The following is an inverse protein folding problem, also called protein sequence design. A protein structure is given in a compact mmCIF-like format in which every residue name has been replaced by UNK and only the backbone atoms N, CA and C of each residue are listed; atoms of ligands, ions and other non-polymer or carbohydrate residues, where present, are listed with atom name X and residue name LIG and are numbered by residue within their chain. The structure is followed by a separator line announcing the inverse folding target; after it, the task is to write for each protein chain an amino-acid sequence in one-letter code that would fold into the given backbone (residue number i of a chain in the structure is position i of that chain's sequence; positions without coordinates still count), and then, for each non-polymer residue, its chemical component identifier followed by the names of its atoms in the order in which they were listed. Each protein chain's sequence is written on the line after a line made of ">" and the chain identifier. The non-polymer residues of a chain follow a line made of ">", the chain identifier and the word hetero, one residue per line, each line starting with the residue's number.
data_IF_960295820126
#
_entry.id   IF_960295820126
#
_cell.length_a   1.000
_cell.length_b   1.000
_cell.length_c   1.000
_cell.angle_alpha   90.00
_cell.angle_beta   90.00
_cell.angle_gamma   90.00
#
_symmetry.space_group_name_H-M   'P 1'
#
loop_
_entity.id
_entity.type
_entity.pdbx_description
1 polymer ?
#
# COMPACT_ATOMS: atom_id res chain seq x y z
N UNK A 1 -50.93 67.25 8.90
CA UNK A 1 -50.10 67.07 7.58
C UNK A 1 -48.64 66.10 7.73
N UNK A 2 -48.97 64.97 7.48
CA UNK A 2 -47.77 64.00 7.28
C UNK A 2 -46.64 64.12 6.41
N UNK A 3 -45.40 64.12 6.32
CA UNK A 3 -44.88 62.13 5.30
C UNK A 3 -44.46 61.74 6.11
N UNK A 4 -44.70 60.65 5.38
CA UNK A 4 -43.84 58.95 5.62
C UNK A 4 -42.91 59.08 4.51
N UNK A 5 -42.15 58.78 5.07
CA UNK A 5 -40.82 57.96 3.97
C UNK A 5 -39.68 57.66 4.87
N UNK A 6 -38.98 56.57 4.33
CA UNK A 6 -37.69 55.87 4.27
C UNK A 6 -37.99 54.99 5.42
N UNK A 7 -38.37 53.58 5.54
CA UNK A 7 -37.48 52.33 5.92
C UNK A 7 -37.61 51.56 5.31
N UNK A 8 -37.27 51.37 3.75
CA UNK A 8 -37.25 50.04 2.93
C UNK A 8 -35.56 50.30 2.08
N UNK A 9 -34.57 50.53 2.39
CA UNK A 9 -33.46 50.19 1.51
C UNK A 9 -32.05 49.79 2.70
N UNK A 10 -32.23 48.74 3.86
CA UNK A 10 -31.38 48.22 4.28
C UNK A 10 -31.48 46.66 4.82
N UNK A 11 -32.08 46.09 3.82
CA UNK A 11 -32.05 44.31 3.94
C UNK A 11 -31.89 43.63 2.88
N UNK A 12 -31.11 44.11 1.81
CA UNK A 12 -30.49 43.81 0.85
C UNK A 12 -28.85 43.41 0.69
N UNK A 13 -28.14 43.80 1.43
CA UNK A 13 -26.72 43.69 1.25
C UNK A 13 -26.05 43.23 2.44
N UNK A 14 -26.95 42.01 2.76
CA UNK A 14 -26.26 41.02 4.01
C UNK A 14 -26.53 39.47 3.34
N UNK A 15 -26.98 39.70 2.37
CA UNK A 15 -26.75 38.32 2.12
C UNK A 15 -26.19 37.71 0.57
N UNK A 16 -25.05 38.07 0.22
CA UNK A 16 -23.88 38.41 -1.14
C UNK A 16 -22.49 38.10 -0.32
N UNK A 17 -22.21 37.88 0.68
CA UNK A 17 -20.77 37.56 1.49
C UNK A 17 -20.56 36.49 2.32
N UNK A 18 -21.18 35.31 2.27
CA UNK A 18 -21.08 33.94 2.76
C UNK A 18 -20.74 32.79 1.99
N UNK A 19 -20.22 33.03 0.76
CA UNK A 19 -18.93 32.42 0.08
C UNK A 19 -18.02 31.77 1.07
N UNK A 20 -18.09 30.91 2.26
CA UNK A 20 -17.32 30.61 3.63
C UNK A 20 -15.44 30.69 3.15
N UNK A 21 -15.15 31.28 2.87
CA UNK A 21 -13.56 30.91 2.76
C UNK A 21 -13.11 29.44 3.45
N UNK A 22 -13.04 28.54 2.12
CA UNK A 22 -13.37 27.60 2.63
C UNK A 22 -11.55 27.40 3.23
N UNK A 23 -11.42 27.18 4.44
CA UNK A 23 -10.11 26.88 4.43
C UNK A 23 -9.16 25.85 4.66
N UNK A 24 -8.08 25.36 4.18
CA UNK A 24 -7.40 24.33 4.19
C UNK A 24 -7.36 23.42 5.15
N UNK A 25 -7.84 23.55 6.51
CA UNK A 25 -8.26 22.84 7.42
C UNK A 25 -9.77 21.87 7.06
N UNK A 26 -10.79 22.88 6.62
CA UNK A 26 -11.55 22.37 5.79
C UNK A 26 -12.07 21.55 4.57
N UNK A 27 -10.73 21.64 3.68
CA UNK A 27 -10.49 21.32 2.43
C UNK A 27 -9.85 19.59 2.69
N UNK A 28 -8.64 19.70 3.80
CA UNK A 28 -8.24 18.44 4.16
C UNK A 28 -9.85 17.75 4.43
N UNK A 29 -10.36 17.80 5.53
CA UNK A 29 -11.34 17.40 6.03
C UNK A 29 -12.19 16.86 5.02
N UNK A 30 -12.63 17.61 4.21
CA UNK A 30 -13.28 17.14 3.46
C UNK A 30 -12.58 16.01 2.32
N UNK A 31 -11.16 16.18 2.03
CA UNK A 31 -10.75 14.76 1.34
C UNK A 31 -10.69 13.64 1.75
N UNK A 32 -10.40 13.84 3.30
CA UNK A 32 -10.34 12.28 4.12
C UNK A 32 -11.76 11.76 4.39
N UNK A 33 -12.82 13.17 4.08
CA UNK A 33 -14.58 12.51 4.06
C UNK A 33 -15.01 12.17 2.65
N UNK A 34 -14.07 11.91 1.85
CA UNK A 34 -14.85 11.87 0.38
C UNK A 34 -15.92 12.55 -0.12
N UNK A 35 -15.45 14.45 0.63
CA UNK A 35 -17.04 15.01 0.17
C UNK A 35 -16.39 16.10 -1.04
N UNK A 36 -16.83 15.08 -2.58
CA UNK A 36 -16.24 15.77 -3.76
C UNK A 36 -17.10 17.36 -3.93
N UNK A 37 -17.85 17.65 -3.33
CA UNK A 37 -18.38 18.48 -3.60
C UNK A 37 -17.78 20.20 -3.00
N UNK A 38 -17.44 19.75 -1.20
CA UNK A 38 -16.67 20.58 -1.00
C UNK A 38 -15.02 20.98 -0.98
N UNK A 39 -14.62 19.67 -1.39
CA UNK A 39 -13.39 19.47 -2.59
C UNK A 39 -13.39 20.42 -3.89
N UNK A 40 -13.90 20.27 -4.94
CA UNK A 40 -14.41 20.78 -6.05
C UNK A 40 -14.43 22.25 -5.80
N UNK A 41 -15.14 22.60 -4.74
CA UNK A 41 -15.39 24.18 -4.92
C UNK A 41 -14.13 24.83 -4.19
N UNK A 42 -13.28 23.95 -3.17
CA UNK A 42 -12.19 24.70 -2.53
C UNK A 42 -11.39 24.87 -4.00
N UNK A 43 -10.90 23.75 -4.88
CA UNK A 43 -9.72 23.40 -5.67
C UNK A 43 -10.67 24.26 -6.61
N UNK A 44 -11.61 25.21 -7.07
CA UNK A 44 -11.94 25.99 -7.85
C UNK A 44 -11.54 27.68 -7.60
N UNK A 45 -11.80 27.59 -6.12
CA UNK A 45 -11.70 28.85 -5.64
C UNK A 45 -9.99 29.03 -5.21
N UNK A 46 -9.38 27.75 -5.05
CA UNK A 46 -8.17 27.56 -4.43
C UNK A 46 -7.37 26.68 -5.46
N UNK A 47 -6.70 26.51 -6.79
CA UNK A 47 -6.43 25.59 -7.07
C UNK A 47 -4.66 25.03 -6.16
N UNK A 48 -4.18 25.50 -5.78
CA UNK A 48 -2.81 25.65 -4.99
C UNK A 48 -3.15 24.44 -4.03
N UNK A 49 -4.32 24.60 -3.46
CA UNK A 49 -4.44 23.62 -2.30
C UNK A 49 -4.54 22.08 -2.88
N UNK A 50 -4.46 21.48 -3.55
CA UNK A 50 -4.11 20.27 -4.56
C UNK A 50 -2.03 19.83 -4.13
N UNK A 51 -1.45 20.98 -3.52
CA UNK A 51 -0.12 20.37 -3.35
C UNK A 51 0.33 21.30 -1.83
N UNK A 52 -0.59 21.17 -0.97
CA UNK A 52 -0.09 22.08 0.01
C UNK A 52 -0.31 21.01 0.91
N UNK A 53 0.71 20.97 2.00
CA UNK A 53 0.37 19.75 2.71
C UNK A 53 0.72 20.07 4.42
N UNK A 54 -0.29 19.16 5.26
CA UNK A 54 -0.66 19.22 6.70
C UNK A 54 0.63 19.42 7.43
N UNK A 55 0.64 19.68 8.86
CA UNK A 55 1.29 19.49 9.89
C UNK A 55 2.70 18.40 9.69
N UNK A 56 1.71 17.15 8.83
CA UNK A 56 2.28 15.62 9.37
C UNK A 56 2.75 15.53 7.57
N UNK A 57 3.00 16.74 6.73
CA UNK A 57 3.35 16.41 5.16
C UNK A 57 2.59 15.56 4.18
N UNK A 58 1.66 15.37 4.72
CA UNK A 58 0.65 14.90 3.81
C UNK A 58 -0.10 15.64 2.87
N UNK A 59 -0.72 15.50 1.81
CA UNK A 59 -1.43 16.16 1.04
C UNK A 59 -2.70 15.71 1.15
N UNK A 60 -4.28 16.80 0.39
CA UNK A 60 -4.79 16.00 0.42
C UNK A 60 -5.11 14.67 -0.05
N UNK A 61 -4.39 14.35 -1.18
CA UNK A 61 -4.28 12.84 -1.74
C UNK A 61 -4.39 11.85 -0.56
N UNK A 62 -2.78 11.85 0.18
CA UNK A 62 -2.70 11.40 0.76
C UNK A 62 -3.87 11.05 1.92
N UNK A 63 -4.49 11.61 2.30
CA UNK A 63 -5.79 12.31 3.51
C UNK A 63 -6.84 11.35 2.11
N UNK A 64 -7.06 11.71 1.28
CA UNK A 64 -8.18 10.84 0.50
C UNK A 64 -7.63 8.80 0.65
N UNK A 65 -6.38 9.14 0.52
CA UNK A 65 -6.19 7.30 0.26
C UNK A 65 -6.22 6.96 1.54
N UNK A 66 -5.98 7.51 2.93
CA UNK A 66 -6.22 6.68 4.55
C UNK A 66 -7.38 6.77 4.36
N UNK A 67 -8.44 6.89 3.89
CA UNK A 67 -9.73 6.83 4.46
C UNK A 67 -9.63 5.27 4.45
N UNK A 68 -10.49 4.71 5.01
CA UNK A 68 -11.34 3.63 5.38
C UNK A 68 -11.84 3.34 4.60
N UNK A 69 -12.20 2.61 3.82
CA UNK A 69 -13.01 2.03 2.51
C UNK A 69 -14.27 1.44 3.64
N UNK A 70 -14.07 0.38 4.03
CA UNK A 70 -15.01 -0.29 4.96
C UNK A 70 -15.61 0.56 6.22
N UNK A 71 -15.56 1.69 6.65
CA UNK A 71 -16.32 2.58 7.20
C UNK A 71 -16.38 4.12 7.15
N UNK A 72 -16.31 3.87 5.73
CA UNK A 72 -16.33 5.38 4.85
C UNK A 72 -17.99 5.49 4.79
N UNK A 73 -18.63 7.27 5.35
CA UNK A 73 -20.30 7.00 5.01
C UNK A 73 -20.27 7.12 3.59
N UNK A 74 -19.33 7.43 2.66
CA UNK A 74 -19.58 8.03 1.12
C UNK A 74 -19.13 6.80 0.07
N UNK A 75 -19.85 6.57 -0.57
CA UNK A 75 -19.18 5.15 -1.68
C UNK A 75 -17.99 5.75 -2.05
N UNK A 76 -17.44 4.44 -2.50
CA UNK A 76 -15.57 4.48 -2.56
C UNK A 76 -15.30 5.03 -4.00
N UNK A 77 -16.30 4.93 -5.00
CA UNK A 77 -16.54 6.13 -6.11
C UNK A 77 -16.15 7.75 -5.41
N UNK A 78 -16.54 8.07 -4.83
CA UNK A 78 -16.21 9.31 -4.00
C UNK A 78 -14.92 9.94 -3.90
N UNK A 79 -14.19 9.02 -3.49
CA UNK A 79 -12.29 8.48 -3.11
C UNK A 79 -11.77 8.70 -4.82
N UNK A 80 -12.24 8.23 -5.53
CA UNK A 80 -12.11 8.43 -6.82
C UNK A 80 -12.06 9.44 -7.71
N UNK A 81 -13.46 10.68 -7.17
CA UNK A 81 -13.44 11.62 -7.62
C UNK A 81 -12.99 12.41 -7.29
N UNK A 82 -12.35 12.54 -5.77
CA UNK A 82 -11.73 13.63 -5.41
C UNK A 82 -10.59 12.97 -6.12
N UNK A 83 -10.24 12.30 -5.92
CA UNK A 83 -8.38 11.79 -6.55
C UNK A 83 -8.54 12.64 -7.49
N UNK A 84 -9.39 12.16 -8.24
CA UNK A 84 -8.90 13.09 -9.76
C UNK A 84 -9.64 14.42 -10.16
N UNK A 85 -10.22 14.97 -9.27
CA UNK A 85 -10.08 16.76 -9.39
C UNK A 85 -8.79 17.01 -8.34
N UNK A 86 -8.26 16.44 -7.48
CA UNK A 86 -6.82 16.72 -7.01
C UNK A 86 -5.79 16.58 -8.24
N UNK A 87 -5.84 15.49 -9.07
CA UNK A 87 -4.53 15.16 -10.03
C UNK A 87 -5.18 16.58 -11.04
N UNK A 88 -6.32 16.63 -11.32
CA UNK A 88 -6.83 17.71 -12.25
C UNK A 88 -6.11 18.97 -12.32
N UNK A 89 -6.10 19.54 -10.81
CA UNK A 89 -5.33 20.63 -10.17
C UNK A 89 -4.07 21.00 -9.72
N UNK A 90 -3.30 19.23 -10.72
CA UNK A 90 -1.83 19.83 -10.16
C UNK A 90 -1.20 18.47 -8.49
N UNK A 91 -2.21 18.44 -8.27
CA UNK A 91 -1.56 17.16 -7.08
C UNK A 91 -0.64 16.46 -7.38
N UNK A 92 0.67 16.18 -7.22
CA UNK A 92 1.71 15.08 -7.28
C UNK A 92 1.17 13.99 -7.11
N UNK A 93 0.92 12.63 -7.59
CA UNK A 93 0.07 11.68 -7.22
C UNK A 93 1.11 10.71 -6.37
N UNK A 94 3.08 11.10 -6.45
CA UNK A 94 3.91 10.45 -5.88
C UNK A 94 4.52 11.22 -5.28
N UNK A 95 4.04 12.49 -4.21
CA UNK A 95 4.22 12.77 -3.47
C UNK A 95 4.43 11.83 -2.09
N UNK A 96 5.49 12.17 -1.66
CA UNK A 96 6.19 11.71 -0.40
C UNK A 96 5.70 11.71 0.73
N UNK A 97 5.16 11.49 1.88
CA UNK A 97 4.79 11.69 3.57
C UNK A 97 5.71 10.73 3.80
N UNK A 98 6.98 11.27 4.28
CA UNK A 98 7.95 10.17 5.36
C UNK A 98 7.05 9.44 6.30
N UNK A 99 7.02 8.69 6.60
CA UNK A 99 6.86 7.44 7.80
C UNK A 99 7.91 6.74 8.33
N UNK A 100 7.87 7.34 9.32
CA UNK A 100 8.93 6.49 10.93
C UNK A 100 8.58 5.72 10.69
N UNK A 101 9.25 4.20 10.62
CA UNK A 101 8.79 2.41 11.08
C UNK A 101 10.73 2.43 11.69
N UNK A 102 10.50 2.59 13.06
CA UNK A 102 11.67 2.06 13.82
C UNK A 102 13.24 2.74 13.88
N UNK A 103 13.71 2.48 12.69
CA UNK A 103 15.06 2.85 12.26
C UNK A 103 15.22 3.35 11.13
N UNK A 104 14.00 3.26 10.42
CA UNK A 104 14.35 3.67 8.55
C UNK A 104 12.94 4.50 8.08
N UNK A 105 12.80 5.78 7.00
CA UNK A 105 11.76 6.43 7.20
C UNK A 105 11.43 5.83 5.66
N UNK A 106 10.10 5.79 5.58
CA UNK A 106 9.35 4.93 4.51
C UNK A 106 8.86 5.89 3.59
N UNK A 107 9.06 6.01 2.37
CA UNK A 107 8.40 7.08 1.92
C UNK A 107 6.99 7.25 1.37
N UNK A 108 5.93 7.13 1.87
CA UNK A 108 4.58 6.91 2.19
C UNK A 108 3.78 7.61 1.11
N UNK A 109 3.44 6.74 -0.03
CA UNK A 109 2.91 7.28 -1.13
C UNK A 109 1.49 7.37 -1.23
N UNK A 110 0.20 8.67 -1.66
CA UNK A 110 -0.67 8.01 -1.77
C UNK A 110 -1.53 6.34 -2.24
N UNK A 111 -0.84 6.17 -3.34
CA UNK A 111 -1.02 4.57 -3.32
C UNK A 111 -1.10 3.93 -2.33
N UNK A 112 0.35 3.50 -1.64
CA UNK A 112 0.57 2.94 -0.74
C UNK A 112 -0.62 2.98 0.55
N UNK A 113 -0.61 4.20 0.69
CA UNK A 113 -1.95 4.63 2.23
C UNK A 113 -3.22 4.04 1.76
N UNK A 114 -3.79 4.28 -0.06
CA UNK A 114 -4.80 3.53 -0.23
C UNK A 114 -4.82 1.58 -0.08
N UNK A 115 -3.90 1.07 -0.01
CA UNK A 115 -3.44 -0.14 -0.01
C UNK A 115 -3.35 -0.51 1.62
N UNK A 116 -2.01 0.18 2.21
CA UNK A 116 -2.35 -0.52 3.33
C UNK A 116 -3.39 0.16 4.73
N UNK A 117 -3.92 1.18 4.45
CA UNK A 117 -4.80 1.25 5.23
C UNK A 117 -6.15 1.79 4.86
N UNK A 118 -6.68 2.74 3.61
CA UNK A 118 -7.93 2.36 3.23
C UNK A 118 -8.20 1.04 2.58
N UNK A 119 -7.56 0.22 2.47
CA UNK A 119 -8.06 -1.17 1.68
C UNK A 119 -9.01 -0.58 0.86
N UNK A 120 -8.85 0.23 0.21
CA UNK A 120 -9.53 0.94 -0.70
C UNK A 120 -8.99 0.97 -2.77
N UNK A 121 -9.06 -0.24 -2.88
CA UNK A 121 -8.73 -0.81 -4.24
C UNK A 121 -9.23 -0.55 -5.18
N UNK A 122 -10.40 0.30 -5.28
CA UNK A 122 -11.29 1.10 -6.66
C UNK A 122 -10.06 2.63 -6.62
N UNK A 123 -9.52 2.87 -5.18
CA UNK A 123 -8.43 4.15 -5.65
C UNK A 123 -6.99 3.80 -5.68
N UNK A 124 -6.84 2.71 -5.57
CA UNK A 124 -5.53 2.11 -5.34
C UNK A 124 -5.32 1.30 -7.48
N UNK A 125 -6.52 1.14 -7.73
CA UNK A 125 -6.17 1.07 -9.11
C UNK A 125 -6.58 1.92 -10.32
N UNK A 126 -7.45 3.40 -9.43
CA UNK A 126 -7.16 4.43 -10.32
C UNK A 126 -5.64 5.12 -10.10
N UNK A 127 -5.19 4.59 -8.91
CA UNK A 127 -3.74 5.65 -9.02
C UNK A 127 -2.82 5.04 -9.82
N UNK A 128 -2.90 3.70 -9.68
CA UNK A 128 -1.93 3.06 -10.34
C UNK A 128 -2.22 3.14 -12.47
N UNK A 129 -3.27 3.85 -12.56
CA UNK A 129 -3.36 4.01 -13.96
C UNK A 129 -3.34 5.01 -14.33
N UNK A 130 -3.23 5.87 -12.97
CA UNK A 130 -2.59 7.76 -13.62
C UNK A 130 -1.07 7.24 -13.31
N UNK A 131 -0.27 6.53 -13.27
CA UNK A 131 1.35 6.48 -13.04
C UNK A 131 1.46 6.76 -11.86
N UNK A 132 0.99 6.18 -11.00
CA UNK A 132 1.20 6.29 -9.41
C UNK A 132 2.80 5.08 -9.38
N UNK A 133 3.42 5.62 -8.74
CA UNK A 133 4.90 4.61 -7.99
C UNK A 133 4.28 3.40 -7.37
N UNK A 134 4.43 2.08 -7.60
CA UNK A 134 4.02 0.74 -6.74
C UNK A 134 4.76 0.55 -5.75
N UNK A 135 6.14 1.04 -5.92
CA UNK A 135 7.16 1.30 -5.22
C UNK A 135 6.86 0.41 -3.25
N UNK A 136 6.72 -0.72 -2.69
CA UNK A 136 6.57 -0.56 -1.23
C UNK A 136 5.08 -1.30 -1.47
N UNK A 137 4.41 -1.09 -2.10
CA UNK A 137 3.01 -1.63 -1.94
C UNK A 137 2.88 -3.32 -1.42
N UNK A 138 3.76 -3.81 -1.90
CA UNK A 138 3.47 -5.08 -1.71
C UNK A 138 3.62 -5.80 -0.16
N UNK A 139 4.39 -4.77 0.29
CA UNK A 139 4.39 -5.41 2.17
C UNK A 139 3.03 -5.34 2.57
N UNK A 140 2.61 -4.28 1.89
CA UNK A 140 0.65 -3.78 2.39
C UNK A 140 0.21 -5.04 1.90
N UNK A 141 0.16 -5.75 1.00
CA UNK A 141 -0.72 -6.72 0.49
C UNK A 141 -0.68 -8.22 1.14
N UNK A 142 0.94 -8.12 1.32
CA UNK A 142 1.59 -9.56 2.01
C UNK A 142 0.70 -9.16 3.42
N UNK A 143 1.09 -8.29 4.07
CA UNK A 143 0.09 -8.16 5.22
C UNK A 143 -1.44 -8.38 5.67
N UNK A 144 -2.22 -7.80 4.40
CA UNK A 144 -3.29 -8.05 4.79
C UNK A 144 -3.81 -9.72 3.45
N UNK A 145 -3.04 -10.35 3.12
CA UNK A 145 -2.65 -11.12 2.13
C UNK A 145 -4.20 -10.98 1.34
N UNK A 146 -3.41 -9.72 0.21
CA UNK A 146 -4.73 -8.95 -0.44
C UNK A 146 -4.22 -9.68 -1.96
N UNK A 147 -4.12 -10.50 -2.66
CA UNK A 147 -3.67 -11.39 -3.85
C UNK A 147 -4.21 -10.56 -5.06
N UNK A 148 -5.98 -10.18 -4.95
CA UNK A 148 -6.29 -9.18 -6.08
C UNK A 148 -5.72 -7.90 -6.12
N UNK A 149 -5.21 -7.47 -5.50
CA UNK A 149 -4.18 -5.86 -5.38
C UNK A 149 -2.65 -6.39 -5.56
N UNK A 150 -2.28 -7.60 -5.26
CA UNK A 150 -0.78 -7.74 -5.54
C UNK A 150 -0.72 -8.16 -7.17
N UNK A 151 -2.02 -8.31 -7.99
CA UNK A 151 -2.02 -8.72 -9.46
C UNK A 151 -2.05 -7.47 -9.94
N UNK A 152 -2.59 -6.45 -9.11
CA UNK A 152 -2.73 -5.01 -9.98
C UNK A 152 -1.03 -4.10 -10.07
N UNK A 153 -0.81 -4.70 -8.88
CA UNK A 153 1.01 -4.04 -8.67
C UNK A 153 1.86 -4.66 -9.91
N UNK A 154 2.01 -6.03 -9.98
CA UNK A 154 2.42 -6.43 -11.41
C UNK A 154 1.97 -6.08 -12.38
N UNK A 155 0.53 -5.97 -12.49
CA UNK A 155 0.62 -5.26 -14.65
C UNK A 155 0.93 -4.17 -14.15
N UNK A 156 1.19 -3.43 -13.73
CA UNK A 156 2.62 -1.98 -13.30
C UNK A 156 3.88 -2.52 -13.02
N UNK A 157 4.38 -3.35 -13.08
CA UNK A 157 5.67 -3.92 -13.13
C UNK A 157 6.60 -3.10 -11.60
N UNK A 158 5.64 -3.73 -10.75
CA UNK A 158 6.31 -3.37 -9.25
C UNK A 158 7.12 -4.40 -8.91
N UNK A 159 8.45 -4.30 -8.43
CA UNK A 159 9.70 -4.94 -8.18
C UNK A 159 9.07 -5.60 -7.15
N UNK A 160 8.80 -7.05 -7.43
CA UNK A 160 8.41 -8.41 -6.23
C UNK A 160 9.35 -8.54 -5.26
N UNK A 161 10.90 -7.85 -5.82
CA UNK A 161 11.96 -8.15 -5.02
C UNK A 161 12.41 -7.23 -3.96
N UNK A 162 11.60 -6.26 -3.98
CA UNK A 162 12.21 -4.78 -3.59
C UNK A 162 12.41 -4.86 -1.84
N UNK A 163 13.48 -4.89 -1.38
CA UNK A 163 13.61 -4.96 -0.14
C UNK A 163 12.99 -3.95 0.78
N UNK A 164 13.02 -4.46 2.08
CA UNK A 164 12.72 -3.02 3.11
C UNK A 164 12.91 -3.40 4.11
N UNK A 165 13.35 -2.75 4.94
CA UNK A 165 14.05 -3.21 6.47
C UNK A 165 14.85 -4.90 6.26
N UNK A 166 15.61 -4.98 5.09
CA UNK A 166 16.39 -5.87 5.09
C UNK A 166 15.59 -7.15 3.98
N UNK A 167 14.96 -7.65 4.31
CA UNK A 167 13.45 -8.39 3.61
C UNK A 167 12.88 -8.02 2.35
N UNK A 168 12.52 -9.41 1.82
CA UNK A 168 11.78 -9.37 0.56
C UNK A 168 10.79 -9.39 1.06
N UNK A 169 9.09 -8.94 -0.36
CA UNK A 169 7.78 -9.43 -0.19
C UNK A 169 7.51 -11.36 0.38
N UNK A 170 8.80 -11.99 -0.40
CA UNK A 170 8.78 -13.41 -0.15
C UNK A 170 9.02 -13.76 1.50
N UNK A 171 10.03 -12.89 1.70
CA UNK A 171 10.61 -13.33 3.01
C UNK A 171 9.15 -13.23 4.19
N UNK A 172 8.70 -11.53 4.19
CA UNK A 172 7.39 -11.08 4.95
C UNK A 172 6.15 -11.90 4.48
N UNK A 173 6.04 -12.36 3.76
CA UNK A 173 4.89 -13.69 3.74
C UNK A 173 5.65 -14.75 4.05
N UNK A 174 6.61 -15.47 3.85
CA UNK A 174 7.06 -16.38 4.74
C UNK A 174 6.67 -16.11 6.22
N UNK A 175 7.73 -15.37 6.90
CA UNK A 175 7.36 -15.20 8.21
C UNK A 175 6.05 -14.71 8.67
N UNK A 176 4.96 -13.76 7.98
CA UNK A 176 3.64 -14.11 8.31
C UNK A 176 3.01 -15.63 8.25
N UNK A 177 3.55 -16.44 7.53
CA UNK A 177 2.60 -17.33 7.49
C UNK A 177 1.11 -17.41 5.85
N UNK A 178 1.60 -16.20 5.23
CA UNK A 178 1.24 -16.27 4.02
C UNK A 178 0.84 -16.61 2.81
N UNK A 179 0.37 -18.54 3.54
CA UNK A 179 0.89 -19.29 2.24
C UNK A 179 0.36 -18.95 0.81
N UNK A 180 -0.94 -18.33 0.84
CA UNK A 180 -1.34 -17.76 -0.32
C UNK A 180 -0.12 -17.00 -1.45
N UNK A 181 -0.28 -15.78 -0.56
CA UNK A 181 0.72 -14.70 -0.97
C UNK A 181 2.19 -15.21 -1.27
N UNK A 182 2.65 -16.32 -0.68
CA UNK A 182 3.68 -17.23 -0.71
C UNK A 182 4.04 -17.61 -2.21
N UNK A 183 2.57 -18.17 -2.40
CA UNK A 183 2.75 -18.81 -4.28
C UNK A 183 2.52 -17.84 -5.07
N UNK A 184 1.93 -17.17 -4.44
CA UNK A 184 1.28 -16.24 -5.89
C UNK A 184 2.80 -15.23 -6.23
N UNK A 185 3.77 -14.78 -5.19
CA UNK A 185 4.99 -13.99 -5.21
C UNK A 185 6.31 -15.12 -6.01
N UNK A 186 5.86 -16.13 -5.52
CA UNK A 186 7.12 -17.15 -6.41
C UNK A 186 6.20 -17.42 -7.53
N UNK A 187 4.87 -17.68 -8.07
CA UNK A 187 4.37 -17.67 -9.63
C UNK A 187 4.68 -16.29 -10.31
N UNK A 188 4.94 -15.23 -10.26
CA UNK A 188 5.15 -13.83 -10.25
C UNK A 188 6.75 -13.18 -9.69
N UNK A 189 7.51 -14.17 -10.26
CA UNK A 189 9.31 -13.58 -10.30
C UNK A 189 10.15 -13.83 -8.87
N UNK A 190 9.15 -13.61 -7.38
CA UNK A 190 9.68 -13.34 -6.09
C UNK A 190 11.21 -14.63 -6.17
N UNK A 191 12.21 -14.19 -6.29
CA UNK A 191 13.36 -15.14 -5.87
C UNK A 191 13.46 -15.91 -4.57
N UNK A 192 13.47 -17.21 -4.49
CA UNK A 192 13.30 -18.02 -3.85
C UNK A 192 14.67 -17.89 -2.52
N UNK A 193 15.32 -17.60 -2.82
CA UNK A 193 17.06 -17.51 -2.22
C UNK A 193 17.31 -16.16 -1.97
N UNK A 194 16.54 -14.96 -1.96
CA UNK A 194 16.76 -13.83 -1.50
C UNK A 194 16.69 -13.71 0.33
N UNK A 195 17.87 -13.40 0.64
CA UNK A 195 18.31 -14.13 2.13
C UNK A 195 17.81 -12.30 2.20
N UNK A 196 17.30 -12.53 4.06
CA UNK A 196 17.51 -11.31 4.72
C UNK A 196 18.66 -10.76 5.43
N UNK A 197 18.51 -9.47 5.88
CA UNK A 197 20.46 -9.38 6.31
C UNK A 197 21.09 -10.19 7.10
N UNK A 198 20.79 -11.02 7.85
CA UNK A 198 21.68 -12.23 8.42
C UNK A 198 21.77 -13.66 7.57
N UNK A 199 21.68 -12.96 5.97
CA UNK A 199 21.91 -14.27 5.67
C UNK A 199 20.43 -15.27 5.15
N UNK A 200 19.91 -15.31 6.16
CA UNK A 200 18.43 -15.94 6.01
C UNK A 200 17.33 -16.12 4.97
N UNK A 201 17.44 -17.34 3.96
CA UNK A 201 16.52 -17.33 3.12
C UNK A 201 15.36 -17.94 3.61
N UNK A 202 14.04 -17.34 3.06
CA UNK A 202 12.93 -17.76 2.97
C UNK A 202 12.55 -19.43 3.24
N UNK A 203 13.57 -20.11 2.92
CA UNK A 203 13.26 -21.75 3.71
C UNK A 203 14.13 -21.95 4.63
N UNK A 204 15.19 -21.59 5.07
CA UNK A 204 16.03 -20.78 6.55
C UNK A 204 14.56 -20.59 7.56
N UNK A 205 13.77 -19.69 7.15
CA UNK A 205 13.41 -19.22 8.06
C UNK A 205 11.89 -19.83 8.03
N UNK A 206 11.15 -20.11 7.02
CA UNK A 206 10.23 -21.61 7.34
C UNK A 206 10.90 -22.89 8.32
N UNK A 207 11.95 -23.35 7.90
CA UNK A 207 12.77 -24.32 8.93
C UNK A 207 12.75 -24.23 10.36
N UNK A 208 13.15 -23.38 10.43
CA UNK A 208 13.38 -22.81 12.02
C UNK A 208 12.00 -22.31 12.73
N UNK A 209 11.26 -21.60 11.97
CA UNK A 209 9.59 -21.65 12.72
C UNK A 209 8.61 -22.98 12.60
N UNK A 210 9.59 -24.10 12.24
CA UNK A 210 8.90 -25.33 11.76
C UNK A 210 7.34 -25.11 11.21
N UNK A 211 7.59 -24.76 9.62
CA UNK A 211 6.39 -24.41 9.07
C UNK A 211 5.99 -26.10 8.58
N UNK A 212 5.05 -26.25 8.00
CA UNK A 212 4.34 -27.35 7.62
C UNK A 212 4.69 -27.69 6.08
N UNK A 213 4.92 -29.19 5.88
CA UNK A 213 5.43 -29.12 4.89
C UNK A 213 4.88 -28.62 3.63
N UNK A 214 3.44 -28.61 3.49
CA UNK A 214 3.48 -27.81 1.94
C UNK A 214 4.03 -26.57 1.85
N UNK A 215 4.13 -25.97 3.20
CA UNK A 215 4.72 -24.67 2.91
C UNK A 215 6.62 -24.79 2.44
N UNK A 216 6.97 -25.89 2.95
CA UNK A 216 8.35 -26.30 2.58
C UNK A 216 8.69 -26.53 1.67
N UNK A 217 7.52 -27.72 0.73
CA UNK A 217 7.29 -28.21 -0.68
C UNK A 217 7.35 -26.97 -1.50
N UNK A 218 6.33 -26.34 -1.27
CA UNK A 218 6.00 -24.74 -2.28
C UNK A 218 7.40 -23.99 -2.42
N UNK A 219 8.35 -23.39 -1.41
CA UNK A 219 9.70 -23.27 -1.26
C UNK A 219 10.86 -24.22 -2.18
N UNK A 220 10.52 -25.25 -1.91
CA UNK A 220 11.67 -26.24 -2.42
C UNK A 220 11.49 -26.52 -3.62
N UNK A 221 10.08 -26.39 -4.39
CA UNK A 221 9.69 -26.14 -5.56
C UNK A 221 9.77 -25.36 -6.48
N UNK A 222 9.88 -24.57 -5.37
CA UNK A 222 10.40 -23.09 -6.20
C UNK A 222 11.85 -22.84 -6.70
N UNK A 223 12.78 -23.87 -6.48
CA UNK A 223 14.08 -24.15 -6.01
C UNK A 223 14.92 -23.41 -5.22
N UNK A 224 14.16 -23.32 -4.04
CA UNK A 224 15.00 -23.31 -3.24
C UNK A 224 16.05 -23.88 -2.52
N UNK A 225 17.09 -23.45 -1.83
CA UNK A 225 18.61 -24.06 -1.57
C UNK A 225 18.78 -24.73 -0.03
N UNK A 226 18.47 -25.77 0.21
CA UNK A 226 18.66 -26.30 1.60
C UNK A 226 20.12 -26.08 2.03
N UNK A 227 21.16 -25.50 0.86
CA UNK A 227 22.73 -25.45 1.45
C UNK A 227 23.27 -24.00 1.19
N UNK A 228 22.15 -23.04 0.81
CA UNK A 228 22.85 -21.73 0.84
C UNK A 228 23.21 -21.42 2.27
N UNK A 229 24.32 -20.88 2.87
CA UNK A 229 24.65 -20.03 4.13
C UNK A 229 24.13 -19.35 4.75
N UNK A 230 23.60 -19.10 5.89
CA UNK A 230 23.75 -17.71 6.70
C UNK A 230 24.83 -16.76 7.02
N UNK A 231 24.74 -15.77 7.11
CA UNK A 231 25.76 -15.18 7.85
C UNK A 231 26.55 -16.03 8.76
N UNK A 232 25.94 -16.79 10.13
CA UNK A 232 26.73 -17.48 10.92
C UNK A 232 27.12 -18.49 10.51
N UNK A 233 27.24 -18.93 8.86
CA UNK A 233 27.75 -20.32 8.56
C UNK A 233 26.65 -21.61 8.61
N UNK A 234 25.12 -21.36 9.31
CA UNK A 234 24.56 -22.18 9.32
C UNK A 234 23.74 -22.52 7.87
N UNK A 235 22.90 -23.46 7.62
CA UNK A 235 21.96 -23.43 6.56
C UNK A 235 20.77 -23.99 6.70
N UNK A 236 19.63 -24.06 5.33
CA UNK A 236 18.52 -24.45 6.39
C UNK A 236 18.55 -26.01 6.32
N UNK A 237 19.34 -27.06 5.38
CA UNK A 237 19.74 -28.36 6.17
C UNK A 237 20.44 -28.58 7.67
N UNK A 238 21.40 -27.70 7.85
CA UNK A 238 21.80 -27.74 9.25
C UNK A 238 20.91 -27.14 9.95
N UNK A 239 20.12 -26.29 10.23
CA UNK A 239 18.90 -26.10 11.02
C UNK A 239 17.73 -27.07 11.25
N UNK A 240 17.89 -27.86 9.84
CA UNK A 240 16.08 -28.74 9.99
C UNK A 240 16.48 -29.80 11.22
N UNK A 241 17.43 -30.35 11.67
CA UNK A 241 17.17 -31.51 12.75
C UNK A 241 16.49 -32.93 12.37
N UNK A 242 15.96 -33.06 13.27
CA UNK A 242 15.01 -34.30 13.03
C UNK A 242 14.11 -34.71 11.65
N UNK A 243 14.19 -33.10 11.28
CA UNK A 243 13.47 -33.07 9.68
C UNK A 243 14.61 -33.39 8.51
N UNK A 244 15.75 -33.24 8.55
CA UNK A 244 16.47 -33.48 7.67
C UNK A 244 16.73 -34.39 6.45
N UNK A 245 15.95 -35.48 6.46
CA UNK A 245 15.80 -36.85 5.95
C UNK A 245 14.60 -36.49 5.15
N UNK A 246 13.56 -36.23 5.31
CA UNK A 246 12.30 -35.61 5.36
C UNK A 246 12.47 -34.12 3.72
N UNK A 247 13.47 -33.43 4.13
CA UNK A 247 13.71 -32.23 3.45
C UNK A 247 14.03 -32.88 2.40
N UNK A 248 15.61 -33.92 2.73
CA UNK A 248 15.81 -34.26 0.98
C UNK A 248 15.22 -34.71 0.09
N UNK A 249 13.85 -35.69 0.73
CA UNK A 249 13.22 -36.31 0.34
C UNK A 249 12.37 -35.37 -0.43
N UNK A 250 11.87 -34.61 -0.16
CA UNK A 250 11.37 -33.18 -0.73
C UNK A 250 11.81 -32.80 -2.11
N UNK A 251 13.36 -32.11 -1.34
CA UNK A 251 13.88 -31.89 -2.75
C UNK A 251 14.41 -32.57 -3.68
N UNK A 252 14.65 -33.93 -3.45
CA UNK A 252 14.52 -35.06 -4.76
C UNK A 252 13.58 -34.73 -5.38
N UNK A 253 11.99 -34.81 -4.75
CA UNK A 253 10.90 -34.40 -5.49
C UNK A 253 11.00 -33.65 -6.77
N UNK A 254 11.71 -32.11 -5.92
CA UNK A 254 11.14 -31.39 -6.53
C UNK A 254 12.04 -31.15 -7.70
N UNK A 255 13.12 -31.67 -7.57
CA UNK A 255 14.89 -32.05 -9.17
C UNK A 255 14.15 -32.56 -9.97
N UNK A 256 13.36 -33.89 -9.75
CA UNK A 256 13.10 -34.89 -10.55
C UNK A 256 11.95 -34.24 -11.27
N UNK A 257 11.47 -33.80 -11.78
CA UNK A 257 10.20 -32.87 -12.49
C UNK A 257 8.81 -33.97 -11.86
N UNK A 258 7.78 -34.12 -12.94
CA UNK A 258 6.68 -34.93 -13.33
C UNK A 258 7.52 -35.76 -13.96
N UNK A 259 7.51 -36.74 -13.66
CA UNK A 259 7.66 -37.70 -14.93
C UNK A 259 6.40 -37.94 -15.69
N UNK A 260 6.42 -37.82 -17.47
CA UNK A 260 5.10 -37.53 -17.91
C UNK A 260 4.63 -39.03 -17.94
#
# INVERSE_FOLDING_TARGET
>A
MLPYTSQRRRQTSRSRNSAARVSVSRFFSAARQWDVETVLAALSAHPEFAAVTDRQGRTALHLTATADARRARRPVSASVAVARALLANGADINAVHPIRDASEVFPGRALWHAVARGGNRALARFLLRQGANPDFCYWAVVWSDDVATAKLLVERKADVNLRFHGETPLLYATRLRRTRMMRWLLDHGADVNLADSDGRSPLFHAIQHRHPLPELRLLLNAGASLTQPAADGSTPLSVAGKRQAELLQLENLATSGPVL
#
